data_IF_040955059195
#
_entry.id   IF_040955059195
#
_cell.length_a   1.000
_cell.length_b   1.000
_cell.length_c   1.000
_cell.angle_alpha   90.00
_cell.angle_beta   90.00
_cell.angle_gamma   90.00
#
_symmetry.space_group_name_H-M   'P 1'
#
loop_
_entity.id
_entity.type
_entity.pdbx_description
1 polymer ?
#
# COMPACT_ATOMS: atom_id res chain seq x y z
N UNK A 1 2.77 -12.73 25.26
CA UNK A 1 1.71 -12.86 24.73
C UNK A 1 1.60 -13.50 23.36
N UNK A 2 0.46 -14.43 22.88
CA UNK A 2 0.72 -15.20 22.01
C UNK A 2 0.89 -14.65 20.44
N UNK A 3 1.61 -14.65 19.46
CA UNK A 3 1.93 -13.78 17.93
C UNK A 3 0.37 -13.70 17.32
N UNK A 4 -0.26 -12.61 17.47
CA UNK A 4 -1.55 -13.02 16.25
C UNK A 4 -1.15 -13.92 15.14
N UNK A 5 -1.34 -14.48 14.42
CA UNK A 5 -1.45 -15.40 13.55
C UNK A 5 -1.74 -14.66 12.27
N UNK A 6 -1.04 -14.23 11.71
CA UNK A 6 -1.09 -13.39 10.79
C UNK A 6 -1.86 -13.30 9.39
N UNK A 7 -2.90 -13.04 8.67
CA UNK A 7 -3.85 -13.57 7.92
C UNK A 7 -3.09 -13.74 6.62
N UNK A 8 -3.41 -15.25 5.94
CA UNK A 8 -3.18 -14.97 4.88
C UNK A 8 -4.20 -15.57 3.68
N UNK A 9 -4.15 -14.95 2.05
CA UNK A 9 -5.09 -15.70 1.52
C UNK A 9 -4.21 -15.63 -0.11
N UNK A 10 -5.10 -16.15 -0.57
CA UNK A 10 -4.26 -16.80 -2.43
C UNK A 10 -5.47 -16.79 -3.72
N UNK A 11 -4.79 -17.08 -4.90
CA UNK A 11 -5.73 -17.10 -5.86
C UNK A 11 -5.33 -17.13 -6.89
N UNK A 12 -5.69 -17.66 -7.68
CA UNK A 12 -5.71 -17.88 -9.62
C UNK A 12 -6.00 -16.84 -10.00
N UNK A 13 -7.48 -16.31 -9.73
CA UNK A 13 -8.48 -15.49 -10.04
C UNK A 13 -8.79 -14.44 -9.29
N UNK A 14 -9.58 -12.93 -10.21
CA UNK A 14 -9.73 -12.06 -8.90
C UNK A 14 -10.99 -12.61 -7.91
N UNK A 15 -10.89 -12.48 -6.45
CA UNK A 15 -11.33 -12.86 -5.57
C UNK A 15 -11.68 -11.44 -4.69
N UNK A 16 -12.95 -11.77 -4.01
CA UNK A 16 -13.00 -10.85 -2.40
C UNK A 16 -12.24 -11.69 -1.89
N UNK A 17 -11.59 -10.77 -0.78
CA UNK A 17 -10.85 -11.49 0.78
C UNK A 17 -11.66 -10.19 1.50
N UNK A 18 -11.80 -11.69 2.75
CA UNK A 18 -12.57 -10.45 4.19
C UNK A 18 -11.02 -10.38 4.70
N UNK A 19 -10.55 -9.08 5.21
CA UNK A 19 -9.62 -8.97 6.30
C UNK A 19 -10.33 -9.12 7.43
N UNK A 20 -9.41 -9.56 8.35
CA UNK A 20 -9.66 -9.84 9.71
C UNK A 20 -8.88 -8.23 10.06
N UNK A 21 -9.87 -7.96 11.18
CA UNK A 21 -9.69 -6.59 11.74
C UNK A 21 -8.95 -7.03 12.55
N UNK A 22 -8.15 -6.04 12.58
CA UNK A 22 -7.50 -5.32 14.32
C UNK A 22 -8.40 -4.33 14.56
N UNK A 23 -8.66 -4.43 16.60
CA UNK A 23 -9.76 -3.34 16.81
C UNK A 23 -9.57 -2.00 16.80
N UNK A 24 -8.33 -1.22 16.06
CA UNK A 24 -8.01 0.10 15.72
C UNK A 24 -7.15 -0.15 14.79
N UNK A 25 -7.45 1.27 13.69
CA UNK A 25 -6.53 1.85 12.76
C UNK A 25 -7.15 0.95 11.20
N UNK A 26 -6.45 1.07 10.59
CA UNK A 26 -6.20 0.78 8.90
C UNK A 26 -5.41 -0.78 8.97
N UNK A 27 -5.45 -1.63 8.38
CA UNK A 27 -5.12 -2.67 8.04
C UNK A 27 -4.05 -2.32 7.47
N UNK A 28 -2.84 -3.19 7.57
CA UNK A 28 -1.41 -3.28 6.66
C UNK A 28 -1.95 -4.65 5.87
N UNK A 29 -1.33 -4.41 4.80
CA UNK A 29 -1.50 -5.79 3.74
C UNK A 29 0.15 -5.67 3.19
N UNK A 30 0.39 -6.89 2.84
CA UNK A 30 1.41 -7.19 1.41
C UNK A 30 0.87 -7.68 0.28
N UNK A 31 0.57 -7.58 -0.63
CA UNK A 31 0.04 -8.07 -1.64
C UNK A 31 1.36 -8.31 -3.20
N UNK A 32 1.60 -9.48 -3.05
CA UNK A 32 2.13 -10.73 -4.60
C UNK A 32 1.38 -10.73 -5.56
N UNK A 33 1.92 -10.18 -6.65
CA UNK A 33 1.52 -10.49 -7.99
C UNK A 33 2.10 -11.96 -8.62
N UNK A 34 1.70 -12.27 -9.74
CA UNK A 34 2.60 -13.47 -10.23
C UNK A 34 3.21 -12.99 -11.37
N UNK A 35 4.34 -13.77 -12.01
CA UNK A 35 5.38 -13.35 -12.75
C UNK A 35 4.74 -12.48 -13.96
N UNK A 36 3.79 -12.18 -15.09
CA UNK A 36 3.33 -12.21 -16.31
C UNK A 36 2.06 -11.34 -15.82
N UNK A 37 1.70 -11.22 -15.13
CA UNK A 37 -0.11 -11.02 -14.49
C UNK A 37 0.01 -9.48 -13.82
N UNK A 38 -1.28 -9.09 -14.20
CA UNK A 38 -1.23 -7.44 -13.17
C UNK A 38 -2.77 -7.45 -12.54
N UNK A 39 -2.75 -7.45 -11.56
CA UNK A 39 -3.58 -6.97 -10.60
C UNK A 39 -3.87 -5.62 -10.12
N UNK A 40 -5.19 -5.11 -10.01
CA UNK A 40 -5.55 -4.32 -9.02
C UNK A 40 -6.01 -4.90 -7.79
N UNK A 41 -6.24 -4.26 -6.58
CA UNK A 41 -6.49 -4.49 -5.29
C UNK A 41 -7.20 -3.32 -5.17
N UNK A 42 -8.87 -3.34 -4.53
CA UNK A 42 -9.61 -2.10 -4.64
C UNK A 42 -9.96 -2.79 -2.96
N UNK A 43 -10.52 -1.37 -2.21
CA UNK A 43 -10.64 -0.94 -1.00
C UNK A 43 -12.48 -1.65 -1.16
N UNK A 44 -12.84 -2.48 -0.70
CA UNK A 44 -14.02 -2.73 -0.54
C UNK A 44 -14.70 -2.97 1.03
N UNK A 45 -15.90 -2.37 1.21
CA UNK A 45 -16.90 -2.20 2.49
C UNK A 45 -17.90 -3.28 2.01
N UNK A 46 -18.28 -4.47 2.90
CA UNK A 46 -19.94 -5.23 2.62
C UNK A 46 -19.84 -5.25 3.41
N UNK A 47 -21.34 -5.51 3.87
CA UNK A 47 -22.58 -5.49 4.89
C UNK A 47 -23.49 -6.68 4.66
N UNK A 48 -24.59 -7.07 5.04
CA UNK A 48 -25.52 -7.98 4.95
C UNK A 48 -25.97 -7.06 3.83
N UNK A 49 -26.42 -5.76 3.32
CA UNK A 49 -27.56 -5.52 2.23
C UNK A 49 -26.38 -4.32 1.41
N UNK A 50 -24.93 -4.11 1.81
CA UNK A 50 -24.36 -2.96 0.83
C UNK A 50 -23.04 -3.40 0.67
N UNK A 51 -23.02 -3.42 -0.27
CA UNK A 51 -21.09 -2.96 -0.86
C UNK A 51 -21.26 -1.94 -1.49
N UNK A 52 -20.10 -1.45 -1.27
CA UNK A 52 -19.03 0.01 -1.50
C UNK A 52 -17.88 0.00 -1.82
N UNK A 53 -17.78 0.13 -2.83
CA UNK A 53 -16.05 -0.02 -3.18
C UNK A 53 -15.53 1.65 -2.37
N UNK A 54 -14.50 1.60 -2.74
CA UNK A 54 -13.30 2.22 -1.81
C UNK A 54 -12.77 2.97 -3.29
N UNK A 55 -11.37 3.20 -2.73
CA UNK A 55 -10.14 3.62 -3.47
C UNK A 55 -9.44 2.47 -3.67
N UNK A 56 -8.41 2.27 -4.94
CA UNK A 56 -7.46 1.70 -5.31
C UNK A 56 -6.65 1.43 -4.23
N UNK A 57 -6.15 0.65 -3.70
CA UNK A 57 -4.54 0.30 -2.74
C UNK A 57 -3.55 0.09 -3.56
N UNK A 58 -3.24 -0.84 -4.29
CA UNK A 58 -2.12 -0.90 -5.28
C UNK A 58 -2.52 -1.16 -6.71
N UNK A 59 -2.04 -1.09 -7.76
CA UNK A 59 -1.63 -1.91 -8.96
C UNK A 59 -0.39 -2.80 -8.66
N UNK A 60 -0.54 -3.89 -9.24
CA UNK A 60 0.85 -5.04 -9.17
C UNK A 60 0.77 -5.31 -10.77
N UNK A 61 1.99 -5.39 -10.81
CA UNK A 61 2.82 -6.02 -12.15
C UNK A 61 3.66 -6.70 -11.85
N UNK A 62 3.73 -7.98 -12.22
CA UNK A 62 4.64 -9.16 -12.30
C UNK A 62 4.91 -9.49 -10.28
N UNK A 63 6.16 -10.16 -9.87
CA UNK A 63 6.15 -11.18 -8.45
C UNK A 63 6.50 -10.07 -7.62
N UNK A 64 6.48 -8.58 -7.95
CA UNK A 64 7.32 -7.68 -6.71
C UNK A 64 6.16 -7.89 -5.46
N UNK A 65 6.60 -8.02 -4.13
CA UNK A 65 5.41 -7.46 -2.94
C UNK A 65 5.25 -5.89 -3.09
N UNK A 66 3.95 -5.94 -2.67
CA UNK A 66 3.70 -4.27 -2.80
C UNK A 66 2.61 -4.25 -1.30
N UNK A 67 3.09 -3.45 -0.69
CA UNK A 67 2.77 -3.40 0.38
C UNK A 67 1.47 -1.74 0.47
N UNK A 68 -0.04 -1.71 0.71
CA UNK A 68 -0.85 -0.80 1.12
C UNK A 68 -1.39 -1.06 2.59
N UNK A 69 -2.09 0.03 3.05
CA UNK A 69 -2.87 0.46 3.79
C UNK A 69 -4.55 -0.02 3.57
N UNK A 70 -5.35 -0.52 4.00
CA UNK A 70 -6.70 -0.73 3.90
C UNK A 70 -6.97 0.22 5.04
N UNK A 71 -8.09 0.97 4.72
CA UNK A 71 -8.48 2.01 5.44
C UNK A 71 -9.73 1.59 6.74
N UNK A 72 -9.82 2.45 7.61
CA UNK A 72 -10.52 0.97 8.52
C UNK A 72 -11.83 0.56 8.35
N UNK A 73 -12.67 1.97 7.59
CA UNK A 73 -14.07 1.51 6.98
C UNK A 73 -14.17 0.93 6.25
N UNK A 74 -13.09 -0.11 5.44
CA UNK A 74 -13.28 -1.06 4.67
C UNK A 74 -12.58 -2.56 5.51
N UNK A 75 -13.98 -3.67 5.24
CA UNK A 75 -13.54 -4.91 5.82
C UNK A 75 -12.89 -5.91 4.70
N UNK A 76 -12.65 -5.90 3.52
CA UNK A 76 -12.46 -6.25 2.80
C UNK A 76 -11.40 -5.84 1.67
N UNK A 77 -10.83 -6.74 0.89
CA UNK A 77 -10.35 -6.41 -0.57
C UNK A 77 -10.86 -7.07 -1.40
N UNK A 78 -11.31 -6.69 -2.65
CA UNK A 78 -11.41 -7.17 -4.15
C UNK A 78 -9.79 -7.31 -5.26
N UNK A 79 -9.34 -8.31 -4.85
CA UNK A 79 -8.38 -8.81 -6.33
C UNK A 79 -9.47 -8.60 -7.36
N UNK A 80 -8.34 -7.73 -8.18
CA UNK A 80 -9.06 -8.08 -9.82
C UNK A 80 -8.04 -7.89 -10.57
N UNK A 81 -8.05 -8.56 -11.88
CA UNK A 81 -6.91 -9.36 -12.45
C UNK A 81 -7.04 -8.47 -13.68
N UNK A 82 -6.02 -7.53 -14.13
CA UNK A 82 -6.09 -6.82 -15.18
C UNK A 82 -5.77 -7.54 -16.52
N UNK A 83 -6.49 -7.66 -17.50
CA UNK A 83 -5.98 -8.11 -18.94
C UNK A 83 -5.78 -6.86 -19.99
N UNK A 84 -5.10 -6.88 -20.33
CA UNK A 84 -4.22 -6.50 -21.35
C UNK A 84 -5.58 -6.45 -22.78
N UNK A 85 -6.10 -7.50 -23.02
CA UNK A 85 -7.00 -7.67 -24.21
C UNK A 85 -8.05 -8.84 -23.70
N UNK A 86 -9.42 -8.86 -24.50
CA UNK A 86 -10.54 -9.72 -24.06
C UNK A 86 -9.38 -11.31 -24.74
N UNK A 87 -8.99 -11.32 -25.32
CA UNK A 87 -8.30 -12.74 -26.34
C UNK A 87 -7.44 -12.80 -25.91
N UNK A 88 -6.52 -12.72 -25.50
CA UNK A 88 -5.19 -12.82 -24.80
C UNK A 88 -5.32 -14.21 -23.44
N UNK A 89 -4.47 -14.94 -24.08
CA UNK A 89 -4.40 -16.24 -22.78
C UNK A 89 -3.38 -15.90 -21.89
N UNK A 90 -4.02 -15.55 -20.83
CA UNK A 90 -2.80 -14.72 -19.77
C UNK A 90 -2.76 -15.78 -18.77
N UNK A 91 -1.44 -16.12 -18.94
CA UNK A 91 -0.96 -17.22 -17.95
C UNK A 91 -1.02 -17.15 -16.66
N UNK A 92 -1.22 -18.85 -15.89
CA UNK A 92 -1.70 -18.94 -14.89
C UNK A 92 -0.65 -18.51 -13.82
N UNK A 93 -1.35 -17.33 -12.98
CA UNK A 93 -0.08 -16.89 -12.15
C UNK A 93 -1.08 -16.30 -10.54
N UNK A 94 -0.67 -17.12 -9.64
CA UNK A 94 -1.09 -17.22 -8.42
C UNK A 94 -0.24 -15.76 -7.90
N UNK A 95 -1.30 -14.94 -7.36
CA UNK A 95 -1.51 -14.02 -6.08
C UNK A 95 -1.27 -14.57 -4.83
N UNK A 96 -0.75 -13.36 -4.16
CA UNK A 96 -0.54 -13.82 -2.55
C UNK A 96 -0.98 -12.22 -1.80
N UNK A 97 -1.98 -12.66 -0.49
CA UNK A 97 -2.32 -11.51 -0.12
C UNK A 97 -1.87 -11.82 1.85
N UNK A 98 -1.11 -11.17 2.27
CA UNK A 98 -1.02 -11.51 4.03
C UNK A 98 -1.33 -9.70 4.65
N UNK A 99 -1.78 -10.29 5.68
CA UNK A 99 -1.72 -8.85 7.02
C UNK A 99 -0.32 -8.98 7.06
N UNK A 100 0.13 -7.81 7.57
CA UNK A 100 1.27 -7.45 8.33
C UNK A 100 1.20 -6.65 9.03
N UNK A 101 2.32 -6.98 10.57
CA UNK A 101 2.87 -6.14 11.57
C UNK A 101 3.20 -4.67 11.20
N UNK A 102 3.46 -3.24 12.19
CA UNK A 102 4.20 -2.94 12.28
C UNK A 102 5.54 -2.82 11.69
N UNK A 103 6.28 -4.26 12.64
CA UNK A 103 7.95 -4.56 12.56
C UNK A 103 8.04 -5.39 11.36
N UNK A 104 6.84 -5.44 10.30
CA UNK A 104 7.95 -6.09 8.79
C UNK A 104 7.78 -4.95 8.16
N UNK A 105 7.63 -3.54 8.51
CA UNK A 105 7.88 -2.58 7.83
C UNK A 105 8.64 -1.41 7.92
N UNK A 106 9.59 -1.23 7.19
CA UNK A 106 11.10 -0.34 7.17
C UNK A 106 10.31 1.07 7.88
N UNK A 107 11.38 0.86 9.15
CA UNK A 107 10.93 2.09 9.72
C UNK A 107 12.56 3.27 8.93
N UNK A 108 12.44 4.55 9.12
CA UNK A 108 13.03 5.69 8.72
C UNK A 108 14.02 5.80 9.04
N UNK A 109 15.46 5.45 9.38
CA UNK A 109 16.33 5.76 10.88
C UNK A 109 16.78 7.18 10.36
N UNK A 110 17.67 6.55 9.09
CA UNK A 110 18.21 8.11 8.58
C UNK A 110 17.51 8.33 7.26
N UNK A 111 18.44 7.44 6.02
CA UNK A 111 17.94 7.48 5.21
C UNK A 111 17.35 5.90 4.46
N UNK A 112 16.28 6.08 3.96
CA UNK A 112 15.91 5.44 3.25
C UNK A 112 15.91 5.47 1.44
N UNK A 113 16.08 4.37 0.53
CA UNK A 113 15.72 4.66 -0.95
C UNK A 113 15.03 3.77 -1.14
N UNK A 114 14.03 3.99 -2.45
CA UNK A 114 13.81 2.50 -3.16
C UNK A 114 13.07 2.95 -4.25
N UNK A 115 11.97 2.19 -4.51
CA UNK A 115 12.32 2.18 -6.23
C UNK A 115 10.37 1.67 -6.32
N UNK A 116 9.47 2.67 -7.31
CA UNK A 116 8.23 2.43 -6.72
C UNK A 116 7.37 2.25 -5.73
N UNK A 117 5.89 1.90 -5.10
CA UNK A 117 5.63 2.56 -4.22
C UNK A 117 6.10 1.45 -2.95
N UNK A 118 5.96 2.53 -1.62
CA UNK A 118 5.90 1.68 -0.67
C UNK A 118 5.72 2.00 0.76
N UNK A 119 5.70 1.79 2.08
CA UNK A 119 4.80 2.34 2.97
C UNK A 119 5.92 2.17 4.15
N UNK A 120 5.85 3.07 4.60
CA UNK A 120 7.05 3.59 5.85
C UNK A 120 6.19 4.12 7.48
N UNK A 121 7.08 3.00 8.06
CA UNK A 121 5.74 4.10 10.00
C UNK A 121 7.09 4.57 10.25
N UNK A 122 6.39 5.70 10.82
CA UNK A 122 7.01 6.53 11.96
C UNK A 122 6.05 6.30 13.11
N UNK A 123 7.29 6.27 14.30
CA UNK A 123 6.95 5.99 15.45
C UNK A 123 6.31 7.66 15.94
N UNK A 124 7.00 8.35 15.73
CA UNK A 124 6.95 10.00 16.17
C UNK A 124 7.00 11.03 14.99
N UNK A 125 6.74 12.08 15.48
CA UNK A 125 6.76 13.02 14.37
C UNK A 125 7.96 13.54 13.98
N UNK A 126 8.25 13.29 12.99
CA UNK A 126 9.61 13.48 12.14
C UNK A 126 9.26 14.53 11.09
N UNK A 127 10.51 15.44 10.45
CA UNK A 127 10.98 16.16 9.52
C UNK A 127 11.40 15.20 8.33
N UNK A 128 11.20 14.72 7.15
CA UNK A 128 11.22 14.42 6.26
C UNK A 128 11.35 14.76 4.52
N UNK A 129 13.13 14.82 4.54
CA UNK A 129 13.19 15.40 3.41
C UNK A 129 13.06 14.25 2.28
N UNK A 130 12.30 14.65 1.34
CA UNK A 130 12.23 13.54 -0.17
C UNK A 130 12.56 14.17 -1.52
N UNK A 131 13.46 12.81 -2.42
CA UNK A 131 13.48 13.63 -3.62
C UNK A 131 13.20 12.39 -4.65
N UNK A 132 12.09 12.65 -5.67
CA UNK A 132 12.05 11.91 -6.67
C UNK A 132 13.63 11.76 -7.60
N UNK A 133 13.84 10.53 -8.24
CA UNK A 133 14.92 10.41 -8.87
C UNK A 133 14.55 9.44 -10.32
N UNK A 134 14.78 10.32 -11.64
CA UNK A 134 14.34 10.01 -12.90
C UNK A 134 13.68 10.66 -13.84
N UNK A 135 13.44 9.95 -14.80
CA UNK A 135 13.42 11.46 -16.13
C UNK A 135 11.78 11.65 -16.44
N UNK A 136 10.98 11.36 -15.47
CA UNK A 136 9.64 11.20 -15.41
C UNK A 136 8.63 11.73 -13.76
N UNK A 137 9.76 12.38 -13.47
CA UNK A 137 9.63 12.78 -11.76
C UNK A 137 8.29 13.16 -11.50
N UNK A 138 7.44 12.49 -10.88
CA UNK A 138 6.07 12.92 -10.17
C UNK A 138 6.06 11.34 -9.01
N UNK A 139 6.39 11.89 -8.05
CA UNK A 139 5.73 11.13 -6.59
C UNK A 139 5.14 11.77 -5.80
N UNK A 140 4.01 11.18 -4.59
CA UNK A 140 2.96 11.34 -3.58
C UNK A 140 3.65 11.14 -2.46
N UNK A 141 3.66 12.06 -1.65
CA UNK A 141 3.83 11.60 0.23
C UNK A 141 2.64 11.71 0.22
N UNK A 142 1.69 10.14 0.98
CA UNK A 142 0.66 10.05 1.61
C UNK A 142 0.56 10.22 3.16
N UNK A 143 0.49 10.73 4.36
CA UNK A 143 0.15 10.39 5.51
C UNK A 143 -1.23 10.08 6.11
N UNK A 144 -0.91 8.86 6.54
CA UNK A 144 -1.90 8.43 7.86
C UNK A 144 -1.90 7.56 8.64
N UNK A 145 -2.50 8.72 10.12
CA UNK A 145 -2.41 8.37 11.14
C UNK A 145 -2.45 6.88 11.45
N UNK A 146 -2.08 6.52 12.70
CA UNK A 146 -1.80 4.91 12.80
C UNK A 146 -3.43 4.60 13.47
N UNK A 147 -3.85 5.83 13.95
CA UNK A 147 -5.32 5.68 14.68
C UNK A 147 -6.08 6.35 13.89
N UNK A 148 -6.06 6.75 12.78
CA UNK A 148 -6.49 8.07 11.53
C UNK A 148 -7.35 6.81 10.45
N UNK A 149 -8.21 7.59 10.19
CA UNK A 149 -8.97 6.47 9.02
C UNK A 149 -8.69 7.57 7.64
N UNK A 150 -8.25 8.48 7.69
CA UNK A 150 -8.03 9.70 6.33
C UNK A 150 -6.80 9.68 6.30
N UNK A 151 -5.95 9.33 4.79
CA UNK A 151 -4.97 9.92 4.15
C UNK A 151 -4.49 11.66 3.96
N UNK A 152 -3.53 11.77 4.13
CA UNK A 152 -3.37 13.58 3.98
C UNK A 152 -2.26 13.10 3.06
N UNK A 153 -2.29 14.28 1.89
CA UNK A 153 -1.42 14.28 1.38
C UNK A 153 -0.46 15.60 1.26
N UNK A 154 0.90 15.03 1.42
CA UNK A 154 1.79 15.70 2.70
C UNK A 154 2.74 16.64 1.48
N UNK A 155 3.27 15.98 0.17
CA UNK A 155 4.02 16.38 -0.67
C UNK A 155 2.80 16.98 -1.88
N UNK A 156 2.98 18.39 -2.24
CA UNK A 156 2.33 18.99 -3.42
C UNK A 156 2.91 18.00 -4.68
N UNK A 157 1.79 18.25 -5.52
CA UNK A 157 1.63 18.14 -6.81
C UNK A 157 2.93 18.64 -8.38
N UNK A 158 3.89 17.96 -8.71
CA UNK A 158 4.97 18.52 -9.30
C UNK A 158 6.05 18.77 -8.36
N UNK A 159 6.22 18.42 -7.48
CA UNK A 159 7.24 18.44 -6.63
C UNK A 159 8.46 17.47 -6.58
N UNK A 160 9.76 17.85 -7.41
CA UNK A 160 10.47 16.86 -7.14
C UNK A 160 11.06 16.34 -6.31
N UNK A 161 11.36 17.62 -5.38
CA UNK A 161 12.32 17.04 -3.95
C UNK A 161 12.25 18.53 -2.88
N UNK A 162 11.78 18.31 -1.76
CA UNK A 162 11.09 19.33 -0.69
C UNK A 162 11.52 18.70 0.75
N UNK A 163 10.80 19.03 1.52
CA UNK A 163 10.39 18.74 2.51
C UNK A 163 9.32 18.27 3.67
N UNK A 164 8.94 17.60 4.00
CA UNK A 164 7.29 17.73 4.50
C UNK A 164 7.59 17.69 6.39
N UNK A 165 6.25 17.09 6.99
CA UNK A 165 6.43 17.21 8.36
C UNK A 165 5.31 16.20 8.81
N UNK A 166 5.73 14.89 9.00
CA UNK A 166 5.29 13.78 9.45
C UNK A 166 4.24 13.96 10.67
N UNK A 167 3.76 14.35 11.17
CA UNK A 167 2.72 14.96 12.63
C UNK A 167 3.02 14.12 13.92
N UNK A 168 2.97 12.75 13.75
CA UNK A 168 3.12 11.93 14.92
C UNK A 168 3.44 10.41 13.98
N UNK A 169 2.67 9.56 15.08
CA UNK A 169 3.00 8.25 14.45
C UNK A 169 1.83 7.49 13.58
N UNK A 170 2.36 7.06 12.66
CA UNK A 170 1.78 6.81 11.35
C UNK A 170 2.80 5.77 10.59
N UNK A 171 1.96 6.08 9.35
CA UNK A 171 2.67 5.70 7.36
C UNK A 171 2.35 6.49 7.04
N UNK A 172 3.54 6.37 6.55
CA UNK A 172 3.50 7.63 4.88
C UNK A 172 3.61 6.34 3.80
N UNK A 173 3.13 6.81 2.64
CA UNK A 173 2.73 5.43 1.63
C UNK A 173 3.64 7.09 0.42
N UNK A 174 4.61 6.01 0.21
CA UNK A 174 5.19 6.50 -0.90
C UNK A 174 4.53 5.94 -2.24
N UNK A 175 4.35 6.93 -2.99
CA UNK A 175 3.31 6.62 -4.71
C UNK A 175 4.20 7.63 -5.62
N UNK A 176 4.75 6.38 -6.24
CA UNK A 176 5.65 7.29 -7.45
C UNK A 176 5.34 5.47 -8.38
N UNK A 177 6.53 5.75 -9.71
CA UNK A 177 6.93 4.92 -10.58
C UNK A 177 8.58 4.85 -10.60
N UNK A 178 9.10 5.81 -10.43
CA UNK A 178 10.37 6.39 -10.68
C UNK A 178 10.83 5.42 -8.90
N UNK A 179 12.34 6.26 -8.84
CA UNK A 179 13.37 5.70 -7.94
C UNK A 179 13.04 7.17 -7.13
N UNK A 180 13.22 7.09 -5.47
CA UNK A 180 12.98 7.80 -4.64
C UNK A 180 14.08 7.43 -2.92
N UNK A 181 14.31 8.69 -2.68
CA UNK A 181 14.89 8.94 -1.54
C UNK A 181 14.22 9.71 -0.37
N UNK A 182 14.17 8.71 0.91
CA UNK A 182 13.56 9.82 2.21
C UNK A 182 14.67 10.19 3.23
N UNK A 183 14.65 11.03 3.32
CA UNK A 183 15.42 11.24 4.81
C UNK A 183 14.71 12.09 6.20
N UNK A 184 15.24 11.24 7.07
CA UNK A 184 14.87 12.08 8.56
C UNK A 184 15.62 13.18 8.93
N UNK A 185 14.85 14.64 9.20
CA UNK A 185 15.95 15.51 9.58
C UNK A 185 15.77 15.77 11.27
#
# INVERSE_FOLDING_TARGET
MPAKALFQASGWRGREVEIPRSERGPALLEFKGGLTTSFKVLALHRSATRKTYGEELLYSYGPKALRALLPAQYNRVEVQRVKPRPTSGTGFSRWRLRTLEVADLAGLEDVLSGEHETLVYFADRARVSFAWLGDTEHGELHFTPEYGNEARQLSRHGDIRGTVTVPGAGFLAVRTFGKWTLEKR
#
